data_IF_352929446198
#
_entry.id   IF_352929446198
#
_cell.length_a   1.000
_cell.length_b   1.000
_cell.length_c   1.000
_cell.angle_alpha   90.00
_cell.angle_beta   90.00
_cell.angle_gamma   90.00
#
_symmetry.space_group_name_H-M   'P 1'
#
loop_
_entity.id
_entity.type
_entity.pdbx_description
1 polymer ?
#
# COMPACT_ATOMS: atom_id res chain seq x y z
N UNK A 1 21.12 -24.26 -18.40
CA UNK A 1 20.87 -24.32 -16.94
C UNK A 1 21.66 -23.23 -15.95
N UNK A 2 23.01 -22.88 -16.25
CA UNK A 2 23.86 -21.87 -15.95
C UNK A 2 23.44 -20.54 -15.76
N UNK A 3 22.65 -20.03 -16.78
CA UNK A 3 22.09 -18.60 -17.26
C UNK A 3 20.80 -18.52 -16.27
N UNK A 4 20.22 -19.27 -15.92
CA UNK A 4 18.92 -19.30 -14.99
C UNK A 4 19.32 -19.09 -13.49
N UNK A 5 20.42 -20.18 -13.68
CA UNK A 5 20.98 -20.11 -12.32
C UNK A 5 21.45 -18.90 -11.63
N UNK A 6 22.17 -17.94 -12.48
CA UNK A 6 23.10 -16.72 -12.39
C UNK A 6 21.90 -15.38 -12.07
N UNK A 7 20.97 -15.99 -13.48
CA UNK A 7 19.93 -14.34 -12.77
C UNK A 7 19.11 -14.67 -11.82
N UNK A 8 18.78 -15.88 -11.61
CA UNK A 8 17.90 -16.02 -10.14
C UNK A 8 18.74 -15.80 -9.11
N UNK A 9 19.72 -15.85 -8.92
CA UNK A 9 20.81 -15.46 -7.73
C UNK A 9 20.73 -14.00 -7.78
N UNK A 10 21.18 -12.93 -9.36
CA UNK A 10 21.14 -11.65 -8.97
C UNK A 10 19.99 -11.23 -8.61
N UNK A 11 18.99 -11.63 -8.99
CA UNK A 11 17.21 -11.55 -8.56
C UNK A 11 17.30 -11.46 -7.18
N UNK A 12 17.53 -12.20 -6.44
CA UNK A 12 17.67 -12.44 -5.27
C UNK A 12 18.43 -11.15 -4.20
N UNK A 13 19.46 -11.33 -4.56
CA UNK A 13 20.77 -10.32 -4.68
C UNK A 13 19.85 -8.67 -4.33
N UNK A 14 19.13 -8.80 -5.65
CA UNK A 14 18.80 -7.32 -5.67
C UNK A 14 17.45 -7.19 -4.38
N UNK A 15 16.67 -8.57 -4.38
CA UNK A 15 15.73 -8.46 -3.87
C UNK A 15 16.34 -7.75 -1.95
N UNK A 16 17.32 -8.27 -1.71
CA UNK A 16 17.46 -8.20 -0.38
C UNK A 16 17.83 -6.47 -0.26
N UNK A 17 18.74 -6.35 -1.63
CA UNK A 17 18.90 -4.35 -1.82
C UNK A 17 17.85 -3.87 -1.58
N UNK A 18 16.87 -4.42 -2.22
CA UNK A 18 15.51 -3.66 -2.11
C UNK A 18 14.58 -3.23 -0.51
N UNK A 19 15.10 -4.29 -0.01
CA UNK A 19 14.38 -4.75 1.79
C UNK A 19 15.23 -3.87 2.12
N UNK A 20 16.70 -3.55 2.22
CA UNK A 20 17.69 -2.98 3.01
C UNK A 20 17.14 -1.59 2.70
N UNK A 21 17.41 -1.09 1.20
CA UNK A 21 17.05 0.21 0.91
C UNK A 21 16.46 0.88 1.44
N UNK A 22 14.62 0.35 1.64
CA UNK A 22 13.76 0.37 2.76
C UNK A 22 13.63 0.84 3.65
N UNK A 23 14.43 -0.35 4.39
CA UNK A 23 14.71 -0.17 5.96
C UNK A 23 15.77 0.54 6.11
N UNK A 24 16.75 1.06 5.51
CA UNK A 24 17.57 1.93 5.81
C UNK A 24 16.72 3.20 5.45
N UNK A 25 16.16 3.33 4.72
CA UNK A 25 15.10 4.83 4.13
C UNK A 25 14.25 5.02 5.08
N UNK A 26 13.52 4.16 5.52
CA UNK A 26 12.38 4.14 6.80
C UNK A 26 13.62 4.96 8.27
N UNK A 27 14.38 4.63 8.58
CA UNK A 27 15.37 4.82 9.76
C UNK A 27 16.35 5.69 9.28
N UNK A 28 16.28 6.59 8.04
CA UNK A 28 17.38 7.64 8.40
C UNK A 28 15.50 8.64 8.12
N UNK A 29 14.79 8.69 7.91
CA UNK A 29 13.90 9.75 8.09
C UNK A 29 13.22 9.77 9.33
N UNK A 30 12.96 8.30 10.25
CA UNK A 30 13.29 8.49 11.78
C UNK A 30 14.13 9.34 12.43
N UNK A 31 15.23 9.30 12.02
CA UNK A 31 16.68 10.11 12.61
C UNK A 31 16.50 11.54 11.53
N UNK A 32 15.29 12.35 11.03
CA UNK A 32 15.17 13.35 10.24
C UNK A 32 16.75 13.51 9.24
N UNK A 33 17.12 12.65 8.49
CA UNK A 33 17.97 12.53 7.39
C UNK A 33 17.29 12.35 6.15
N UNK A 34 15.93 12.99 6.33
CA UNK A 34 15.37 12.73 4.58
C UNK A 34 15.83 12.79 3.58
N UNK A 35 16.77 13.84 3.75
CA UNK A 35 17.82 14.34 2.47
C UNK A 35 18.39 12.51 1.65
N UNK A 36 19.09 12.22 3.30
CA UNK A 36 19.68 10.98 2.78
C UNK A 36 19.11 9.69 2.28
N UNK A 37 17.75 9.62 2.90
CA UNK A 37 16.73 9.04 3.01
C UNK A 37 16.20 8.59 1.24
N UNK A 38 15.67 9.57 0.67
CA UNK A 38 15.68 9.68 -0.76
C UNK A 38 16.13 9.28 -1.91
N UNK A 39 17.48 8.96 -1.91
CA UNK A 39 18.08 8.07 -3.23
C UNK A 39 17.85 6.39 -2.57
N UNK A 40 17.80 6.32 -1.32
CA UNK A 40 17.46 4.52 -1.05
C UNK A 40 15.98 4.57 -1.32
N UNK A 41 15.10 5.22 -0.90
CA UNK A 41 13.86 5.01 -1.64
C UNK A 41 13.49 5.00 -2.49
N UNK A 42 13.79 6.10 -3.51
CA UNK A 42 13.93 5.97 -4.77
C UNK A 42 14.86 4.22 -5.73
N UNK A 43 15.71 4.07 -5.79
CA UNK A 43 16.14 2.66 -5.34
C UNK A 43 15.47 1.79 -4.98
N UNK A 44 14.54 1.44 -4.18
CA UNK A 44 14.24 0.87 -3.73
C UNK A 44 12.94 0.38 -4.97
N UNK A 45 12.45 1.65 -4.94
CA UNK A 45 11.08 1.60 -5.72
C UNK A 45 11.31 0.55 -7.03
N UNK A 46 12.62 1.54 -7.44
CA UNK A 46 13.09 0.89 -8.73
C UNK A 46 13.31 -0.68 -8.97
N UNK A 47 13.85 -0.92 -8.09
CA UNK A 47 14.50 -2.45 -7.36
C UNK A 47 12.93 -3.17 -7.66
N UNK A 48 12.03 -3.03 -6.44
CA UNK A 48 10.67 -3.52 -6.41
C UNK A 48 10.41 -3.83 -7.82
N UNK A 49 10.43 -2.86 -8.42
CA UNK A 49 9.55 -3.03 -10.06
C UNK A 49 10.06 -3.87 -11.23
N UNK A 50 11.78 -4.20 -11.00
CA UNK A 50 12.31 -5.13 -11.57
C UNK A 50 12.40 -6.38 -11.26
N UNK A 51 12.38 -6.65 -9.70
CA UNK A 51 12.24 -7.90 -8.94
C UNK A 51 11.08 -8.46 -8.48
N UNK A 52 10.60 -8.06 -8.23
CA UNK A 52 8.92 -8.36 -7.69
C UNK A 52 7.98 -8.16 -8.82
N UNK A 53 7.83 -6.53 -9.61
CA UNK A 53 6.70 -6.92 -10.39
C UNK A 53 5.72 -5.29 -10.51
N UNK A 54 5.42 -4.61 -10.97
CA UNK A 54 5.06 -2.95 -10.95
C UNK A 54 3.79 -3.46 -10.24
N UNK A 55 2.80 -4.31 -10.45
CA UNK A 55 1.65 -4.41 -9.56
C UNK A 55 1.79 -5.82 -8.08
N UNK A 56 2.69 -5.51 -7.48
CA UNK A 56 2.95 -6.59 -5.95
C UNK A 56 2.83 -5.26 -4.58
N UNK A 57 2.65 -5.90 -3.62
CA UNK A 57 2.87 -4.90 -2.51
C UNK A 57 3.56 -4.88 -1.46
N UNK A 58 4.73 -4.97 -2.20
CA UNK A 58 6.46 -4.86 -1.67
C UNK A 58 6.58 -3.74 -3.08
N UNK A 59 6.22 -3.32 -3.65
CA UNK A 59 6.14 -1.96 -4.80
C UNK A 59 5.30 -0.80 -3.94
N UNK A 60 4.72 -1.37 -3.64
CA UNK A 60 3.50 -0.31 -2.68
C UNK A 60 4.31 0.11 -1.48
N UNK A 61 4.70 -0.88 -1.06
CA UNK A 61 5.43 -0.35 0.66
C UNK A 61 6.19 0.64 -0.08
N UNK A 62 7.23 0.20 -0.87
CA UNK A 62 8.81 1.23 -1.51
C UNK A 62 7.85 2.18 -2.24
N UNK A 63 7.07 2.41 -2.88
CA UNK A 63 5.96 3.41 -2.96
C UNK A 63 5.79 4.63 -1.91
N UNK A 64 5.02 3.79 -0.61
CA UNK A 64 4.47 4.25 0.65
C UNK A 64 5.83 5.24 1.01
N UNK A 65 6.94 4.58 1.57
CA UNK A 65 8.16 5.29 1.86
C UNK A 65 9.05 6.14 1.07
N UNK A 66 9.02 6.03 0.03
CA UNK A 66 9.22 7.12 -1.11
C UNK A 66 8.38 8.57 -0.64
N UNK A 67 6.88 8.25 -0.46
CA UNK A 67 6.31 9.14 -0.09
C UNK A 67 6.25 9.82 1.34
N UNK A 68 6.22 8.77 1.72
CA UNK A 68 7.21 9.42 3.68
C UNK A 68 8.43 10.26 3.20
N UNK A 69 9.27 9.87 2.96
CA UNK A 69 10.34 10.71 2.24
C UNK A 69 10.40 12.08 2.09
N UNK A 70 9.07 12.17 0.85
CA UNK A 70 9.02 13.54 0.38
C UNK A 70 8.14 14.57 1.22
N UNK A 71 7.12 13.83 1.96
CA UNK A 71 6.79 13.92 3.23
C UNK A 71 7.62 15.05 4.63
N UNK A 72 8.63 14.48 4.61
CA UNK A 72 9.74 14.64 5.50
C UNK A 72 10.20 15.53 5.14
N UNK A 73 10.48 16.34 4.19
CA UNK A 73 11.28 17.20 3.48
C UNK A 73 10.31 18.33 2.86
N UNK A 74 9.33 18.19 3.48
CA UNK A 74 8.44 19.27 3.43
C UNK A 74 7.40 19.18 1.87
N UNK A 75 8.36 18.47 0.58
CA UNK A 75 7.42 18.44 -0.85
C UNK A 75 6.27 17.78 -0.49
N UNK A 76 4.97 18.13 -0.10
CA UNK A 76 3.59 17.72 0.24
C UNK A 76 2.80 16.91 -1.11
N UNK A 77 2.82 17.67 -2.23
CA UNK A 77 2.48 17.59 -3.29
C UNK A 77 2.97 16.01 -4.14
N UNK A 78 4.34 15.88 -4.02
CA UNK A 78 5.02 14.86 -4.50
C UNK A 78 5.25 13.85 -3.38
N UNK A 79 4.75 13.93 -2.60
CA UNK A 79 4.70 13.08 -1.25
C UNK A 79 3.71 12.09 -1.32
N UNK A 80 2.43 13.13 -1.51
CA UNK A 80 0.76 12.75 -1.69
C UNK A 80 0.60 11.90 -2.87
N UNK A 81 1.25 12.35 -4.44
CA UNK A 81 1.37 11.53 -5.26
C UNK A 81 2.16 10.29 -5.18
N UNK A 82 2.76 9.97 -4.40
CA UNK A 82 3.41 8.50 -4.20
C UNK A 82 2.78 7.66 -3.44
N UNK A 83 2.10 8.65 -2.10
CA UNK A 83 1.10 7.60 -1.77
C UNK A 83 -0.27 7.19 -1.83
N UNK A 84 -0.46 8.05 -2.90
CA UNK A 84 -2.39 8.03 -3.97
C UNK A 84 -1.70 6.68 -4.64
N UNK A 85 -0.50 6.73 -5.25
CA UNK A 85 -0.19 5.43 -6.04
C UNK A 85 -0.25 4.49 -5.68
N UNK A 86 0.67 4.58 -4.01
CA UNK A 86 0.57 2.80 -3.30
C UNK A 86 -0.98 2.71 -2.67
N UNK A 87 -1.56 3.89 -2.43
CA UNK A 87 -2.70 3.49 -1.76
C UNK A 87 -3.90 2.60 -2.95
N UNK A 88 -3.98 3.11 -3.96
CA UNK A 88 -4.38 2.19 -5.72
C UNK A 88 -4.06 1.29 -5.75
N UNK A 89 -2.70 0.80 -5.66
CA UNK A 89 -2.22 -0.19 -5.84
C UNK A 89 -2.71 -1.45 -4.82
N UNK A 90 -2.75 -0.87 -3.74
CA UNK A 90 -2.96 -1.50 -2.22
C UNK A 90 -4.42 -1.84 -2.41
N UNK A 91 -5.27 -1.17 -3.06
CA UNK A 91 -6.25 -1.34 -3.07
C UNK A 91 -6.68 -2.34 -4.17
N UNK A 92 -6.39 -2.12 -5.32
CA UNK A 92 -6.43 -3.24 -6.05
C UNK A 92 -5.52 -4.34 -6.02
N UNK A 93 -4.68 -4.99 -5.11
CA UNK A 93 -4.42 -5.97 -4.97
C UNK A 93 -5.40 -6.86 -3.92
N UNK A 94 -5.79 -5.98 -2.59
CA UNK A 94 -6.98 -6.38 -1.41
C UNK A 94 -7.95 -6.60 -2.66
N UNK A 95 -8.17 -6.22 -3.50
CA UNK A 95 -9.66 -6.56 -4.43
C UNK A 95 -9.44 -7.76 -5.43
N UNK A 96 -8.01 -8.11 -6.30
CA UNK A 96 -7.46 -8.90 -6.76
C UNK A 96 -7.79 -10.46 -5.76
N UNK A 97 -7.17 -10.32 -4.48
CA UNK A 97 -7.17 -10.96 -3.56
C UNK A 97 -8.42 -11.96 -3.40
N UNK A 98 -9.88 -10.61 -2.75
CA UNK A 98 -10.98 -11.04 -2.64
C UNK A 98 -11.75 -11.55 -3.89
N UNK A 99 -11.14 -11.10 -5.01
CA UNK A 99 -12.04 -11.88 -6.08
C UNK A 99 -11.70 -13.16 -6.65
N UNK A 100 -10.11 -13.73 -6.37
CA UNK A 100 -9.61 -14.94 -6.01
C UNK A 100 -10.43 -15.98 -5.47
N UNK A 101 -10.75 -15.25 -4.03
CA UNK A 101 -11.29 -16.24 -2.92
C UNK A 101 -13.05 -16.38 -3.15
N UNK A 102 -13.91 -15.78 -4.20
CA UNK A 102 -14.83 -15.62 -4.28
C UNK A 102 -15.80 -15.63 -6.01
N UNK A 103 -15.37 -16.92 -6.80
CA UNK A 103 -16.35 -16.47 -8.11
C UNK A 103 -17.17 -15.98 -8.84
N UNK A 104 -18.40 -15.87 -7.71
CA UNK A 104 -19.61 -15.69 -8.53
C UNK A 104 -20.24 -14.33 -8.43
N UNK A 105 -19.60 -13.54 -7.29
CA UNK A 105 -19.99 -12.13 -6.76
C UNK A 105 -19.14 -11.13 -7.55
N UNK A 106 -18.58 -11.79 -8.16
CA UNK A 106 -17.50 -10.86 -8.70
C UNK A 106 -17.73 -9.64 -9.95
N UNK A 107 -18.70 -9.58 -10.85
CA UNK A 107 -19.13 -8.72 -11.78
C UNK A 107 -19.89 -7.88 -11.10
N UNK A 108 -20.89 -7.92 -10.52
CA UNK A 108 -21.77 -7.14 -9.49
C UNK A 108 -20.94 -6.45 -9.07
N UNK A 109 -19.89 -7.03 -8.04
CA UNK A 109 -18.89 -6.03 -7.43
C UNK A 109 -18.03 -4.64 -8.03
N UNK A 110 -18.07 -5.31 -9.52
CA UNK A 110 -16.78 -4.35 -10.28
C UNK A 110 -17.92 -3.69 -10.94
N UNK A 111 -18.79 -3.86 -10.92
CA UNK A 111 -20.11 -2.64 -11.34
C UNK A 111 -19.94 -1.40 -10.29
N UNK A 112 -20.59 -1.98 -9.21
CA UNK A 112 -20.48 -1.43 -7.79
C UNK A 112 -19.61 -0.32 -7.51
N UNK A 113 -18.52 -0.87 -7.52
CA UNK A 113 -16.83 -0.54 -7.72
C UNK A 113 -16.28 0.36 -7.99
N UNK A 114 -17.17 0.75 -9.77
CA UNK A 114 -16.71 1.47 -10.04
C UNK A 114 -17.88 2.58 -10.44
N UNK A 115 -18.85 2.42 -9.36
CA UNK A 115 -19.99 3.27 -9.48
C UNK A 115 -19.43 4.16 -8.45
N UNK A 116 -19.38 3.34 -7.09
CA UNK A 116 -19.16 3.73 -5.51
C UNK A 116 -17.62 3.80 -5.75
N UNK A 117 -17.24 5.01 -4.30
CA UNK A 117 -16.00 4.62 -3.34
C UNK A 117 -16.17 3.78 -3.16
N UNK A 118 -16.31 2.13 -3.33
CA UNK A 118 -16.87 1.01 -3.00
C UNK A 118 -15.64 0.18 -2.22
N UNK A 119 -15.00 0.39 -2.23
CA UNK A 119 -14.00 -0.41 -1.62
C UNK A 119 -13.93 -0.45 0.12
N UNK A 120 -14.36 0.70 0.57
CA UNK A 120 -15.18 0.85 1.66
C UNK A 120 -16.37 -0.18 2.18
N UNK A 121 -17.69 0.35 1.14
CA UNK A 121 -18.68 -0.94 1.63
C UNK A 121 -18.23 -2.00 1.30
N UNK A 122 -17.58 -2.61 0.22
CA UNK A 122 -17.66 -4.25 0.19
C UNK A 122 -16.69 -4.77 1.60
N UNK A 123 -15.69 -4.11 1.68
CA UNK A 123 -14.88 -4.56 3.10
C UNK A 123 -15.98 -4.55 4.35
N UNK A 124 -16.55 -3.32 4.80
CA UNK A 124 -17.75 -3.02 5.57
C UNK A 124 -18.50 -4.02 5.31
N UNK A 125 -19.49 -4.50 3.94
CA UNK A 125 -19.76 -5.54 3.87
C UNK A 125 -20.01 -7.21 4.22
N UNK A 126 -18.46 -6.99 3.59
CA UNK A 126 -18.10 -8.61 4.08
C UNK A 126 -17.67 -8.66 5.25
N UNK A 127 -17.01 -7.52 6.07
CA UNK A 127 -16.77 -8.25 7.47
C UNK A 127 -18.32 -8.14 8.25
N UNK A 128 -19.26 -7.67 8.04
CA UNK A 128 -20.63 -7.20 8.69
C UNK A 128 -21.71 -8.21 8.32
N UNK A 129 -21.48 -8.73 7.38
CA UNK A 129 -22.52 -9.77 6.88
C UNK A 129 -22.18 -11.69 6.80
N UNK A 130 -20.62 -11.63 6.20
CA UNK A 130 -20.17 -12.69 7.48
C UNK A 130 -19.79 -13.28 8.61
N UNK A 131 -21.05 -13.73 8.95
CA UNK A 131 -21.25 -13.90 10.17
C UNK A 131 -19.83 -15.58 11.17
N UNK A 132 -18.95 -15.09 9.89
CA UNK A 132 -17.77 -16.27 10.56
C UNK A 132 -16.97 -14.64 10.68
N UNK A 133 -16.85 -13.79 11.04
CA UNK A 133 -15.69 -13.20 11.69
C UNK A 133 -14.54 -13.41 11.91
N UNK A 134 -14.52 -14.73 12.72
CA UNK A 134 -13.97 -15.82 12.78
C UNK A 134 -12.24 -16.11 12.11
N UNK A 135 -12.62 -16.28 10.45
CA UNK A 135 -12.55 -16.83 9.73
C UNK A 135 -11.84 -15.32 8.68
N UNK A 136 -11.12 -14.76 8.77
CA UNK A 136 -10.07 -14.44 7.58
C UNK A 136 -8.71 -14.82 7.94
N UNK A 137 -8.69 -15.31 7.09
CA UNK A 137 -7.07 -16.12 6.67
C UNK A 137 -5.86 -14.82 7.18
N UNK A 138 -4.97 -15.12 7.75
CA UNK A 138 -3.58 -14.65 7.77
C UNK A 138 -3.50 -13.42 7.21
N UNK A 139 -3.48 -13.78 5.40
CA UNK A 139 -2.92 -13.15 4.42
C UNK A 139 -3.63 -11.69 4.28
N UNK A 140 -5.41 -11.82 4.35
CA UNK A 140 -6.17 -10.91 4.09
C UNK A 140 -6.49 -10.17 5.36
N UNK A 141 -5.99 -10.58 7.03
CA UNK A 141 -6.11 -9.60 7.74
C UNK A 141 -4.76 -8.45 7.67
N UNK A 142 -3.53 -9.34 6.79
CA UNK A 142 -2.23 -8.52 7.16
C UNK A 142 -2.63 -7.18 5.73
N UNK A 143 -3.16 -7.63 4.60
CA UNK A 143 -3.54 -7.08 3.78
C UNK A 143 -4.53 -5.48 4.03
N UNK A 144 -5.60 -5.65 4.97
CA UNK A 144 -6.18 -5.07 5.56
C UNK A 144 -5.64 -4.02 6.28
N UNK A 145 -4.67 -4.35 7.36
CA UNK A 145 -3.56 -3.54 7.81
C UNK A 145 -2.89 -2.62 7.24
N UNK A 146 -1.99 -3.10 5.99
CA UNK A 146 -1.76 -2.72 4.72
C UNK A 146 -1.90 -1.38 4.21
N UNK A 147 -3.73 -1.75 3.83
CA UNK A 147 -4.23 -0.34 3.41
C UNK A 147 -4.58 0.42 4.74
N UNK A 148 -4.65 0.39 6.10
CA UNK A 148 -5.25 1.02 7.11
C UNK A 148 -3.92 2.15 7.34
N UNK A 149 -2.93 1.60 7.05
CA UNK A 149 -1.59 2.43 7.38
C UNK A 149 -1.47 2.98 6.05
N UNK A 150 -1.60 3.16 4.90
CA UNK A 150 -1.75 4.10 3.72
C UNK A 150 -2.89 4.98 3.41
N UNK A 151 -3.96 4.94 4.33
CA UNK A 151 -4.72 5.72 4.59
C UNK A 151 -5.08 6.60 5.59
N UNK A 152 -3.95 6.25 6.41
CA UNK A 152 -3.62 6.84 7.51
C UNK A 152 -2.42 7.93 7.01
N UNK A 153 -1.25 7.55 6.24
CA UNK A 153 -0.63 8.10 6.09
C UNK A 153 -0.93 9.42 4.35
N UNK A 154 -2.39 8.81 3.69
CA UNK A 154 -2.83 10.23 2.84
C UNK A 154 -4.10 11.36 3.49
N UNK A 155 -4.41 10.46 4.88
CA UNK A 155 -5.05 11.49 5.88
C UNK A 155 -4.23 12.53 6.15
N UNK A 156 -3.25 12.14 6.74
CA UNK A 156 -1.87 12.92 7.37
C UNK A 156 -1.17 14.15 6.09
N UNK A 157 -0.53 13.58 5.33
CA UNK A 157 -0.04 14.48 4.16
C UNK A 157 -1.47 15.66 3.09
N UNK A 158 -2.66 15.29 3.76
CA UNK A 158 -3.84 16.25 3.09
C UNK A 158 -4.22 17.14 3.93
N UNK A 159 -3.74 17.09 5.31
CA UNK A 159 -3.94 18.12 6.58
C UNK A 159 -2.80 18.47 6.18
N UNK A 160 -1.22 17.86 6.01
CA UNK A 160 -0.49 19.17 5.53
C UNK A 160 -0.63 20.16 4.39
N UNK A 161 -1.43 19.58 3.41
CA UNK A 161 -2.04 20.17 2.65
C UNK A 161 -3.23 21.06 2.38
N UNK A 162 -3.58 21.12 3.75
CA UNK A 162 -4.99 21.83 3.72
C UNK A 162 -6.18 21.44 3.57
N UNK A 163 -6.14 20.25 3.09
CA UNK A 163 -7.14 19.21 2.45
C UNK A 163 -8.16 18.76 3.11
N UNK A 164 -8.68 19.64 4.22
CA UNK A 164 -9.39 18.79 5.50
C UNK A 164 -10.19 17.88 5.35
N UNK A 165 -10.93 17.99 4.20
CA UNK A 165 -11.98 17.49 3.87
C UNK A 165 -11.77 15.77 3.20
N UNK A 166 -10.47 15.95 2.61
CA UNK A 166 -9.80 14.68 2.05
C UNK A 166 -9.41 14.00 3.14
N UNK A 167 -8.48 14.74 4.50
CA UNK A 167 -8.24 14.05 5.71
C UNK A 167 -9.66 13.66 6.09
N UNK A 168 -10.40 13.97 6.76
CA UNK A 168 -11.40 12.89 7.22
C UNK A 168 -11.87 12.47 6.82
N UNK A 169 -12.00 12.01 5.66
CA UNK A 169 -12.86 10.96 4.54
C UNK A 169 -11.94 9.93 5.20
N UNK A 170 -10.85 9.48 5.02
CA UNK A 170 -9.72 9.33 4.72
C UNK A 170 -9.37 8.64 5.95
N UNK A 171 -9.63 9.41 7.12
CA UNK A 171 -9.52 8.76 9.00
C UNK A 171 -10.58 8.21 9.27
N UNK A 172 -11.59 8.66 8.51
CA UNK A 172 -12.81 7.75 8.89
C UNK A 172 -12.96 6.98 8.24
N UNK A 173 -12.55 6.40 7.23
CA UNK A 173 -12.73 5.36 6.20
C UNK A 173 -11.43 4.10 6.97
N UNK A 174 -10.43 4.78 7.30
CA UNK A 174 -9.66 3.61 8.70
C UNK A 174 -10.62 3.70 9.48
N UNK A 175 -11.03 4.44 10.42
CA UNK A 175 -11.57 4.20 11.85
C UNK A 175 -12.70 3.21 11.13
N UNK A 176 -13.87 3.01 10.19
CA UNK A 176 -14.90 2.08 10.04
C UNK A 176 -14.16 0.90 9.79
N UNK A 177 -12.81 0.55 8.81
CA UNK A 177 -12.62 -0.30 8.44
C UNK A 177 -11.37 -0.95 9.84
N UNK A 178 -11.43 -0.11 11.40
CA UNK A 178 -10.37 -1.06 12.52
C UNK A 178 -11.06 -1.10 13.31
N UNK A 179 -12.88 -0.68 13.24
CA UNK A 179 -13.85 -1.40 14.22
C UNK A 179 -14.52 -2.83 14.01
N UNK A 180 -13.96 -3.20 12.48
CA UNK A 180 -14.34 -4.70 12.42
C UNK A 180 -13.28 -5.93 12.97
N UNK A 181 -12.37 -5.67 13.17
CA UNK A 181 -11.56 -7.01 14.10
C UNK A 181 -11.03 -6.22 15.12
#
# INVERSE_FOLDING_TARGET
QFQRKATHVRNNIKREEMIAGRAAAELLRDLNLSSRALPLAMEAVKLSKEVVGEMSEDTALCMEQLGKTFRAMGAFDEGANWLRQSLAMREYLMYESLLRADKDDAEDALLKLRETQTIHSRVLWTVNNDKNADVLDSSETHAIRRLLVSLKNMARVSVELGKYEVAVKSYRFALDVSVLF
#
